data_IF_939302227547
#
_entry.id   IF_939302227547
#
_cell.length_a   1.000
_cell.length_b   1.000
_cell.length_c   1.000
_cell.angle_alpha   90.00
_cell.angle_beta   90.00
_cell.angle_gamma   90.00
#
_symmetry.space_group_name_H-M   'P 1'
#
loop_
_entity.id
_entity.type
_entity.pdbx_description
1 polymer ?
#
# COMPACT_ATOMS: atom_id res chain seq x y z
N UNK A 1 -33.07 -15.33 11.04
CA UNK A 1 -33.24 -16.17 10.35
C UNK A 1 -32.69 -16.95 11.34
N UNK A 2 -33.32 -18.08 12.31
CA UNK A 2 -34.56 -18.64 12.44
C UNK A 2 -34.73 -19.71 11.36
N UNK A 3 -34.10 -20.87 11.57
CA UNK A 3 -35.11 -22.07 11.40
C UNK A 3 -34.35 -23.21 11.08
N UNK A 4 -34.19 -24.36 12.42
CA UNK A 4 -34.57 -26.59 12.04
C UNK A 4 -34.03 -26.76 13.87
N UNK A 5 -34.95 -26.86 14.28
CA UNK A 5 -34.88 -28.48 14.46
C UNK A 5 -36.25 -28.38 15.72
N UNK A 6 -37.25 -28.24 15.23
CA UNK A 6 -38.25 -28.92 15.86
C UNK A 6 -39.01 -29.91 15.69
N UNK A 7 -38.38 -31.54 16.51
CA UNK A 7 -39.14 -32.47 16.03
C UNK A 7 -39.70 -33.15 17.32
N UNK A 8 -41.12 -33.29 17.16
CA UNK A 8 -42.06 -33.78 17.84
C UNK A 8 -41.79 -35.02 19.28
N UNK A 9 -42.18 -34.89 20.38
CA UNK A 9 -42.57 -35.31 21.59
C UNK A 9 -43.46 -36.34 21.14
N UNK A 10 -43.23 -37.88 21.25
CA UNK A 10 -44.39 -38.72 21.74
C UNK A 10 -44.14 -39.83 22.06
N UNK A 11 -44.21 -40.47 23.33
CA UNK A 11 -44.00 -41.08 24.19
C UNK A 11 -44.42 -42.84 24.48
N UNK A 12 -43.41 -44.27 24.08
CA UNK A 12 -43.82 -44.80 24.83
C UNK A 12 -42.90 -46.21 25.05
N UNK A 13 -42.04 -46.10 26.21
CA UNK A 13 -41.57 -47.34 26.80
C UNK A 13 -40.82 -48.20 25.99
N UNK A 14 -39.18 -49.23 26.66
CA UNK A 14 -38.74 -50.42 26.90
C UNK A 14 -38.86 -50.21 28.46
N UNK A 15 -39.37 -51.53 29.42
CA UNK A 15 -39.14 -51.86 30.15
C UNK A 15 -37.51 -52.44 30.41
N UNK A 16 -36.48 -50.94 30.72
CA UNK A 16 -35.43 -51.00 31.26
C UNK A 16 -35.14 -51.67 32.54
N UNK A 17 -34.63 -52.75 33.19
CA UNK A 17 -34.24 -53.16 34.13
C UNK A 17 -33.38 -51.72 35.12
N UNK A 18 -33.97 -51.37 36.02
CA UNK A 18 -33.16 -50.14 36.87
C UNK A 18 -32.07 -51.27 37.39
N UNK A 19 -30.91 -51.52 36.81
CA UNK A 19 -29.31 -51.40 37.37
C UNK A 19 -28.80 -50.04 37.54
N UNK A 20 -28.96 -50.08 39.50
CA UNK A 20 -28.49 -48.54 39.52
C UNK A 20 -27.00 -48.88 39.36
N UNK A 21 -26.63 -48.06 38.15
CA UNK A 21 -25.10 -47.61 38.16
C UNK A 21 -24.91 -46.98 38.99
N UNK A 22 -24.24 -47.77 40.41
CA UNK A 22 -23.61 -47.38 40.72
C UNK A 22 -21.62 -47.28 40.47
N UNK A 23 -21.43 -46.21 39.95
CA UNK A 23 -19.88 -46.19 39.63
C UNK A 23 -18.97 -46.40 40.43
N UNK A 24 -18.61 -47.65 40.87
CA UNK A 24 -17.18 -47.79 41.59
C UNK A 24 -16.37 -46.12 41.46
N UNK A 25 -15.76 -45.65 42.58
CA UNK A 25 -15.25 -44.40 43.47
C UNK A 25 -14.15 -44.57 41.82
N UNK A 26 -13.24 -45.44 41.61
CA UNK A 26 -12.16 -45.33 41.02
C UNK A 26 -12.63 -45.09 39.31
N UNK A 27 -13.57 -45.55 38.58
CA UNK A 27 -14.39 -45.56 37.29
C UNK A 27 -14.32 -43.36 37.14
N UNK A 28 -15.08 -43.29 38.07
CA UNK A 28 -15.20 -41.73 38.40
C UNK A 28 -14.13 -40.95 38.11
N UNK A 29 -12.81 -41.32 38.55
CA UNK A 29 -11.34 -40.41 38.95
C UNK A 29 -11.14 -40.19 37.87
N UNK A 30 -10.71 -41.90 36.48
CA UNK A 30 -10.55 -41.66 35.31
C UNK A 30 -11.52 -40.72 34.42
N UNK A 31 -12.80 -41.27 35.03
CA UNK A 31 -13.58 -39.74 34.02
C UNK A 31 -13.57 -38.66 33.89
N UNK A 32 -12.86 -38.13 35.36
CA UNK A 32 -12.74 -36.51 36.05
C UNK A 32 -11.39 -36.53 35.23
N UNK A 33 -10.43 -37.16 35.18
CA UNK A 33 -9.10 -36.73 34.60
C UNK A 33 -9.47 -36.65 32.90
N UNK A 34 -10.15 -37.61 32.09
CA UNK A 34 -10.39 -37.43 30.96
C UNK A 34 -10.73 -35.95 30.76
N UNK A 35 -12.30 -35.49 31.70
CA UNK A 35 -12.92 -34.37 31.64
C UNK A 35 -11.91 -33.25 31.46
N UNK A 36 -10.67 -33.13 32.47
CA UNK A 36 -9.85 -32.32 33.05
C UNK A 36 -9.19 -32.23 31.47
N UNK A 37 -8.48 -33.31 31.11
CA UNK A 37 -7.90 -33.45 29.59
C UNK A 37 -8.12 -32.56 28.57
N UNK A 38 -9.62 -32.53 28.37
CA UNK A 38 -10.63 -32.18 27.34
C UNK A 38 -11.38 -30.79 27.53
N UNK A 39 -11.20 -30.23 28.64
CA UNK A 39 -11.04 -29.21 28.98
C UNK A 39 -9.90 -28.09 29.16
N UNK A 40 -8.49 -28.92 29.36
CA UNK A 40 -7.10 -27.79 29.33
C UNK A 40 -7.12 -27.70 27.64
N UNK A 41 -7.40 -28.83 26.83
CA UNK A 41 -7.79 -28.93 25.36
C UNK A 41 -8.22 -28.00 25.02
N UNK A 42 -9.19 -27.36 25.10
CA UNK A 42 -10.37 -26.33 24.87
C UNK A 42 -9.85 -25.41 25.47
N UNK A 43 -9.11 -25.10 26.32
CA UNK A 43 -8.86 -23.84 27.34
C UNK A 43 -7.43 -23.39 25.96
N UNK A 44 -6.69 -24.19 25.75
CA UNK A 44 -5.59 -23.69 24.90
C UNK A 44 -5.79 -23.56 23.80
N UNK A 45 -6.97 -24.16 22.74
CA UNK A 45 -7.66 -24.00 21.52
C UNK A 45 -7.97 -22.51 21.84
N UNK A 46 -8.72 -21.85 22.86
CA UNK A 46 -9.37 -21.04 23.05
C UNK A 46 -8.45 -19.49 23.18
N UNK A 47 -7.15 -20.26 24.42
CA UNK A 47 -6.09 -18.95 24.00
C UNK A 47 -5.43 -18.90 23.09
N UNK A 48 -5.01 -19.93 22.33
CA UNK A 48 -4.55 -19.73 20.76
C UNK A 48 -5.26 -19.01 20.34
N UNK A 49 -6.21 -19.03 19.59
CA UNK A 49 -7.78 -18.00 18.83
C UNK A 49 -7.77 -16.52 19.15
N UNK A 50 -7.53 -16.75 20.67
CA UNK A 50 -7.57 -15.60 21.18
C UNK A 50 -6.07 -14.52 21.30
N UNK A 51 -5.15 -14.92 21.16
CA UNK A 51 -3.35 -14.72 21.05
C UNK A 51 -3.51 -14.02 19.34
N UNK A 52 -4.38 -15.05 18.68
CA UNK A 52 -3.89 -14.77 16.89
C UNK A 52 -4.70 -13.82 16.77
N UNK A 53 -5.43 -13.36 17.47
CA UNK A 53 -6.64 -11.97 17.18
C UNK A 53 -6.51 -11.07 18.07
N UNK A 54 -5.42 -10.96 18.69
CA UNK A 54 -4.65 -9.83 19.68
C UNK A 54 -3.80 -9.13 18.59
N UNK A 55 -2.57 -10.37 18.38
CA UNK A 55 -1.89 -10.42 17.47
C UNK A 55 -2.00 -9.34 16.07
N UNK A 56 -3.33 -9.79 15.63
CA UNK A 56 -3.78 -9.41 14.20
C UNK A 56 -4.47 -7.82 14.19
N UNK A 57 -5.47 -7.68 15.42
CA UNK A 57 -6.09 -6.74 15.61
C UNK A 57 -5.14 -5.49 15.64
N UNK A 58 -4.06 -5.24 16.27
CA UNK A 58 -3.09 -4.28 16.76
C UNK A 58 -2.70 -3.74 15.30
N UNK A 59 -2.11 -5.18 14.96
CA UNK A 59 -0.83 -4.28 13.44
C UNK A 59 -1.49 -4.31 12.49
N UNK A 60 -2.50 -4.99 11.60
CA UNK A 60 -3.21 -5.11 10.59
C UNK A 60 -3.75 -3.68 10.07
N UNK A 61 -4.48 -3.04 10.99
CA UNK A 61 -5.13 -1.48 11.37
C UNK A 61 -4.44 -0.13 11.16
N UNK A 62 -3.06 -0.38 11.31
CA UNK A 62 -2.24 0.86 11.60
C UNK A 62 -1.34 0.55 10.63
N UNK A 63 -0.14 -0.56 10.15
CA UNK A 63 0.93 -0.86 9.66
C UNK A 63 1.02 -0.89 7.92
N UNK A 64 -0.13 -1.19 7.15
CA UNK A 64 -0.83 -1.55 5.39
C UNK A 64 -0.86 -0.31 5.33
N UNK A 65 -1.75 0.32 5.59
CA UNK A 65 -2.36 1.85 5.31
C UNK A 65 -1.18 2.78 5.21
N UNK A 66 -0.85 3.20 5.95
CA UNK A 66 -0.06 3.85 6.71
C UNK A 66 1.61 4.09 5.22
N UNK A 67 1.91 3.17 4.41
CA UNK A 67 2.68 2.51 3.85
C UNK A 67 2.03 3.48 2.34
N UNK A 68 0.45 2.70 2.25
CA UNK A 68 0.15 3.29 1.32
C UNK A 68 0.08 4.72 0.81
N UNK A 69 -0.58 5.08 2.21
CA UNK A 69 -0.81 7.16 1.99
C UNK A 69 0.72 7.38 1.93
N UNK A 70 1.81 7.15 2.37
CA UNK A 70 3.19 7.99 2.25
C UNK A 70 3.24 7.50 0.47
N UNK A 71 2.91 6.56 -0.11
CA UNK A 71 3.43 6.40 -1.63
C UNK A 71 2.70 7.56 -2.50
N UNK A 72 1.09 7.54 -1.84
CA UNK A 72 -0.06 8.65 -2.68
C UNK A 72 0.67 10.03 -2.24
N UNK A 73 0.91 10.22 -1.25
CA UNK A 73 1.55 11.53 -1.19
C UNK A 73 2.43 11.92 -1.87
N UNK A 74 3.53 11.00 -2.27
CA UNK A 74 4.34 10.93 -2.92
C UNK A 74 3.90 11.19 -4.43
N UNK A 75 3.07 10.52 -4.72
CA UNK A 75 2.88 10.58 -5.88
C UNK A 75 2.16 12.04 -6.12
N UNK A 76 1.38 12.58 -5.57
CA UNK A 76 0.30 13.76 -5.41
C UNK A 76 1.20 14.58 -5.70
N UNK A 77 2.38 14.71 -4.63
CA UNK A 77 3.10 15.87 -4.77
C UNK A 77 4.26 16.07 -6.33
N UNK A 78 4.76 14.91 -6.71
CA UNK A 78 4.97 14.47 -8.37
C UNK A 78 4.00 15.54 -9.13
N UNK A 79 2.60 14.73 -9.01
CA UNK A 79 1.31 15.13 -10.13
C UNK A 79 1.02 17.18 -9.58
N UNK A 80 1.43 17.33 -8.61
CA UNK A 80 1.30 18.45 -8.18
C UNK A 80 2.18 19.58 -8.96
N UNK A 81 3.74 19.48 -8.69
CA UNK A 81 4.72 19.53 -9.45
C UNK A 81 4.72 19.87 -11.08
N UNK A 82 4.28 18.85 -11.65
CA UNK A 82 3.97 18.43 -12.80
C UNK A 82 2.99 19.62 -13.65
N UNK A 83 1.70 19.30 -12.69
CA UNK A 83 0.93 20.32 -13.29
C UNK A 83 0.67 22.64 -13.04
N UNK A 84 1.89 22.18 -11.55
CA UNK A 84 2.35 23.34 -11.75
C UNK A 84 3.85 24.26 -12.87
N UNK A 85 4.53 23.30 -13.07
CA UNK A 85 5.28 23.76 -14.43
C UNK A 85 4.07 23.75 -15.55
N UNK A 86 3.38 23.05 -15.84
CA UNK A 86 2.43 23.16 -17.35
C UNK A 86 1.52 23.96 -16.93
N UNK A 87 1.18 24.57 -15.90
CA UNK A 87 0.42 25.99 -16.02
C UNK A 87 1.18 27.16 -16.16
N UNK A 88 2.24 27.41 -15.66
CA UNK A 88 3.45 28.29 -16.16
C UNK A 88 3.58 28.24 -17.45
N UNK A 89 3.84 27.16 -18.76
CA UNK A 89 3.94 27.01 -19.99
C UNK A 89 2.42 27.04 -20.53
N UNK A 90 1.57 27.40 -19.98
CA UNK A 90 0.09 27.23 -20.81
C UNK A 90 -0.15 28.82 -21.67
N UNK A 91 -0.85 27.61 -22.88
CA UNK A 91 -0.65 28.85 -24.07
C UNK A 91 -1.78 28.93 -24.54
N UNK A 92 -3.10 28.27 -23.72
CA UNK A 92 -4.40 28.68 -24.22
C UNK A 92 -5.19 27.88 -23.15
N UNK A 93 -6.00 28.72 -22.85
CA UNK A 93 -7.05 28.64 -21.49
C UNK A 93 -7.69 27.20 -21.13
N UNK A 94 -7.57 26.27 -22.38
CA UNK A 94 -8.05 25.33 -21.80
C UNK A 94 -6.80 24.20 -21.22
N UNK A 95 -5.90 24.11 -21.72
CA UNK A 95 -4.59 23.53 -20.65
C UNK A 95 -4.83 24.91 -19.47
N UNK A 96 -4.51 26.05 -18.99
CA UNK A 96 -4.74 27.03 -18.27
C UNK A 96 -5.62 26.19 -17.10
N UNK A 97 -6.78 25.80 -17.30
CA UNK A 97 -8.15 25.58 -16.71
C UNK A 97 -7.97 24.52 -16.27
N UNK A 98 -7.26 23.16 -17.35
CA UNK A 98 -7.21 21.86 -16.88
C UNK A 98 -6.02 21.91 -15.82
N UNK A 99 -5.12 22.33 -16.03
CA UNK A 99 -3.62 22.31 -15.01
C UNK A 99 -4.14 23.14 -13.46
N UNK A 100 -4.70 24.17 -13.57
CA UNK A 100 -5.52 24.89 -12.41
C UNK A 100 -6.60 23.88 -11.80
N UNK A 101 -7.35 23.09 -12.57
CA UNK A 101 -8.11 21.89 -11.45
C UNK A 101 -7.33 20.82 -11.06
N UNK A 102 -6.64 20.60 -11.53
CA UNK A 102 -5.33 19.33 -11.44
C UNK A 102 -4.55 19.44 -10.24
N UNK A 103 -4.14 21.00 -9.87
CA UNK A 103 -3.46 21.65 -8.63
C UNK A 103 -4.22 21.78 -7.60
N UNK A 104 -5.71 21.84 -8.11
CA UNK A 104 -6.60 22.07 -6.81
C UNK A 104 -6.72 21.11 -6.35
N UNK A 105 -6.97 20.14 -7.30
CA UNK A 105 -7.52 18.14 -6.75
C UNK A 105 -6.32 17.82 -6.12
N UNK A 106 -4.92 18.19 -6.75
CA UNK A 106 -3.55 17.30 -6.12
C UNK A 106 -3.67 17.88 -4.53
N UNK A 107 -3.69 19.35 -4.49
CA UNK A 107 -3.40 20.43 -2.80
C UNK A 107 -4.37 19.63 -2.39
N UNK A 108 -5.97 19.47 -2.46
CA UNK A 108 -6.80 18.50 -1.47
C UNK A 108 -6.34 17.48 -1.43
N UNK A 109 -5.98 16.75 -1.97
CA UNK A 109 -5.49 15.18 -1.94
C UNK A 109 -4.29 15.08 -1.00
N UNK A 110 -3.16 15.74 -0.70
CA UNK A 110 -2.20 16.22 -0.32
C UNK A 110 -2.21 16.07 1.20
N UNK A 111 -3.40 17.36 1.38
CA UNK A 111 -4.05 17.88 2.46
C UNK A 111 -4.46 16.87 3.24
N UNK A 112 -5.23 16.22 3.24
CA UNK A 112 -6.31 14.74 3.25
C UNK A 112 -5.09 13.86 3.98
N UNK A 113 -4.02 13.55 3.06
CA UNK A 113 -3.49 12.71 3.31
C UNK A 113 -2.90 12.84 4.30
N UNK A 114 -1.91 14.06 4.35
CA UNK A 114 -1.07 14.64 5.67
C UNK A 114 -1.95 14.65 7.20
N UNK A 115 -3.50 15.21 6.84
CA UNK A 115 -4.65 14.77 7.92
C UNK A 115 -4.74 13.42 8.27
N UNK A 116 -4.57 12.29 7.49
CA UNK A 116 -4.98 11.02 7.54
C UNK A 116 -3.54 10.29 8.60
N UNK A 117 -2.21 10.96 8.03
CA UNK A 117 -0.91 10.34 8.44
C UNK A 117 -1.00 11.14 9.85
N UNK A 118 -1.28 12.28 10.26
CA UNK A 118 -1.33 13.16 11.80
C UNK A 118 -1.83 12.52 12.73
N UNK A 119 -3.52 11.94 12.26
CA UNK A 119 -4.26 11.01 13.16
C UNK A 119 -3.46 10.06 13.54
N UNK A 120 -2.61 8.92 12.82
CA UNK A 120 -1.62 7.59 12.65
C UNK A 120 -0.42 8.51 14.00
N UNK A 121 -0.78 9.45 15.03
CA UNK A 121 0.24 9.88 15.33
C UNK A 121 2.15 10.13 14.35
N UNK A 122 1.91 10.78 12.81
CA UNK A 122 2.95 11.28 12.52
C UNK A 122 2.68 12.70 12.89
N UNK A 123 4.19 13.29 12.98
CA UNK A 123 4.47 14.91 12.62
C UNK A 123 4.18 15.36 11.01
N UNK A 124 3.29 16.25 11.04
CA UNK A 124 2.62 16.69 9.67
C UNK A 124 2.88 18.05 9.41
N UNK A 125 2.94 18.81 10.77
CA UNK A 125 2.97 20.16 10.60
C UNK A 125 3.71 20.82 9.34
N UNK A 126 4.55 20.86 9.63
CA UNK A 126 5.97 21.10 8.75
C UNK A 126 5.29 21.42 7.08
N UNK A 127 4.88 20.06 6.80
CA UNK A 127 4.60 19.91 5.21
C UNK A 127 3.17 20.20 5.03
N UNK A 128 2.37 20.63 6.18
CA UNK A 128 1.17 21.14 5.65
C UNK A 128 1.38 22.65 5.60
N UNK A 129 2.26 23.47 6.67
CA UNK A 129 2.60 24.73 6.20
C UNK A 129 3.36 24.60 4.58
N UNK A 130 4.18 24.03 4.36
CA UNK A 130 5.17 24.09 2.87
C UNK A 130 3.74 23.67 2.01
N UNK A 131 2.82 22.78 2.42
CA UNK A 131 2.08 22.65 0.99
C UNK A 131 1.50 23.99 1.06
N UNK A 132 0.55 24.73 1.84
CA UNK A 132 0.10 26.07 1.99
C UNK A 132 0.78 26.97 1.50
N UNK A 133 2.00 27.42 1.99
CA UNK A 133 2.72 28.16 0.80
C UNK A 133 3.01 27.58 -0.99
N UNK A 134 3.24 26.81 -0.87
CA UNK A 134 3.35 26.24 -2.30
C UNK A 134 1.82 26.46 -2.84
N UNK A 135 0.58 26.27 -2.53
CA UNK A 135 -0.53 26.33 -2.92
C UNK A 135 -1.49 27.76 -3.34
N UNK A 136 -0.71 28.82 -1.99
CA UNK A 136 -0.96 29.94 -2.50
C UNK A 136 0.43 30.64 -3.54
N UNK A 137 1.51 29.88 -3.93
CA UNK A 137 2.07 30.60 -4.81
C UNK A 137 2.00 30.36 -5.72
N UNK A 138 1.58 28.85 -6.10
CA UNK A 138 0.79 28.54 -7.35
C UNK A 138 -0.88 29.16 -7.93
N UNK A 139 -1.01 29.46 -7.16
CA UNK A 139 -2.64 30.07 -6.84
C UNK A 139 -2.22 31.68 -7.45
N UNK A 140 -1.21 32.27 -7.05
CA UNK A 140 -0.70 33.66 -7.91
C UNK A 140 -0.45 33.32 -8.94
N UNK A 141 0.81 32.65 -8.69
CA UNK A 141 1.38 32.07 -10.94
C UNK A 141 -0.32 31.94 -11.52
N UNK A 142 -1.11 30.94 -11.22
CA UNK A 142 -1.94 30.84 -11.94
C UNK A 142 -2.94 31.53 -12.17
N UNK A 143 -3.22 32.46 -11.53
CA UNK A 143 -3.76 33.92 -11.41
C UNK A 143 -3.00 35.14 -13.11
N UNK A 144 -1.76 35.18 -12.70
CA UNK A 144 -0.86 35.71 -13.46
C UNK A 144 -0.73 35.05 -15.12
N UNK A 145 -0.78 34.23 -15.38
CA UNK A 145 -0.94 33.07 -16.63
C UNK A 145 -2.53 33.54 -17.04
N UNK A 146 -3.51 33.36 -15.94
CA UNK A 146 -4.69 33.73 -16.76
C UNK A 146 -4.77 35.25 -17.35
N UNK A 147 -4.28 35.98 -16.44
CA UNK A 147 -4.25 37.57 -17.31
C UNK A 147 -3.37 37.97 -18.35
N UNK A 148 -2.05 36.94 -18.44
CA UNK A 148 -1.08 37.01 -19.46
C UNK A 148 -2.43 36.36 -20.63
N UNK A 149 -2.94 35.34 -20.72
CA UNK A 149 -3.47 34.63 -21.62
C UNK A 149 -4.82 35.80 -22.23
N UNK A 150 -5.68 36.42 -21.14
CA UNK A 150 -6.44 37.41 -22.09
C UNK A 150 -5.83 38.72 -22.06
N UNK A 151 -4.24 39.15 -22.13
CA UNK A 151 -3.99 40.50 -22.57
C UNK A 151 -2.94 40.15 -24.09
N UNK A 152 -2.30 38.70 -23.96
CA UNK A 152 -1.74 38.53 -25.21
C UNK A 152 -2.88 38.82 -26.66
N UNK A 153 -3.96 37.71 -26.99
CA UNK A 153 -4.97 37.99 -27.58
C UNK A 153 -5.38 39.87 -28.15
N UNK A 154 -5.45 40.24 -27.14
CA UNK A 154 -5.94 41.85 -26.72
C UNK A 154 -4.88 42.66 -27.71
N UNK A 155 -3.46 42.32 -27.11
CA UNK A 155 -2.57 42.96 -27.37
C UNK A 155 -2.37 42.61 -29.20
N UNK A 156 -2.61 41.29 -29.57
CA UNK A 156 -2.15 41.09 -30.77
C UNK A 156 -3.19 41.75 -32.43
N UNK A 157 -4.46 41.86 -31.50
CA UNK A 157 -5.58 41.99 -32.26
C UNK A 157 -5.09 44.36 -32.25
N UNK A 158 -5.05 44.73 -31.24
CA UNK A 158 -4.66 46.21 -31.14
C UNK A 158 -3.30 46.16 -31.78
N UNK A 159 -2.32 45.93 -31.81
CA UNK A 159 -1.05 46.02 -32.62
C UNK A 159 -1.51 45.75 -34.49
N UNK A 160 -2.39 44.86 -34.87
CA UNK A 160 -2.64 44.55 -36.34
C UNK A 160 -3.88 45.48 -36.05
N UNK A 161 -4.85 46.64 -35.82
CA UNK A 161 -5.37 47.53 -35.25
C UNK A 161 -4.53 49.04 -35.98
N UNK A 162 -3.34 48.96 -34.84
CA UNK A 162 -2.73 49.96 -34.81
C UNK A 162 -1.72 50.28 -36.19
N UNK A 163 -1.18 49.08 -36.61
CA UNK A 163 -0.58 49.36 -37.75
C UNK A 163 -1.32 49.59 -39.32
N UNK A 164 -2.77 49.46 -39.19
CA UNK A 164 -3.72 49.76 -40.56
C UNK A 164 -3.61 51.28 -40.41
N UNK A 165 -3.63 51.93 -40.14
CA UNK A 165 -3.94 53.47 -39.84
C UNK A 165 -2.26 53.91 -40.65
N UNK A 166 -1.46 53.99 -40.43
CA UNK A 166 0.20 54.00 -40.85
C UNK A 166 0.22 53.52 -42.83
N UNK A 167 -0.76 52.17 -42.83
CA UNK A 167 -0.70 51.78 -44.20
C UNK A 167 -1.66 52.89 -44.89
N UNK A 168 -2.81 53.49 -44.58
CA UNK A 168 -3.63 54.02 -44.86
C UNK A 168 -3.31 55.35 -45.14
N UNK A 169 -2.55 56.00 -44.25
CA UNK A 169 -1.63 57.12 -45.19
C UNK A 169 -0.53 56.92 -45.76
N UNK A 170 0.41 55.82 -46.01
CA UNK A 170 1.16 55.43 -47.44
C UNK A 170 -0.28 55.50 -48.22
N UNK A 171 -1.04 54.57 -48.81
CA UNK A 171 -1.87 54.75 -49.74
C UNK A 171 -2.07 56.13 -50.10
N UNK A 172 -2.72 56.95 -49.40
CA UNK A 172 -3.44 57.93 -49.45
C UNK A 172 -2.00 59.15 -49.93
N UNK A 173 -0.88 59.34 -49.41
CA UNK A 173 0.63 59.29 -50.20
C UNK A 173 0.82 59.39 -51.54
N UNK A 174 0.73 57.88 -51.74
CA UNK A 174 0.92 57.59 -53.05
C UNK A 174 -0.60 58.12 -54.07
N UNK A 175 -1.64 57.96 -54.01
CA UNK A 175 -2.35 58.62 -54.29
C UNK A 175 -1.92 60.18 -54.99
N UNK A 176 -1.38 60.84 -54.26
CA UNK A 176 -1.83 62.53 -54.14
C UNK A 176 0.32 62.31 -54.69
N UNK A 177 1.22 61.31 -54.72
CA UNK A 177 2.11 61.56 -55.99
C UNK A 177 1.95 60.93 -57.20
N UNK A 178 0.98 60.45 -57.50
CA UNK A 178 0.41 59.57 -58.96
C UNK A 178 -0.25 60.99 -59.06
N UNK A 179 -1.28 61.56 -58.58
CA UNK A 179 -1.93 62.81 -59.11
C UNK A 179 -1.07 63.77 -59.48
N UNK A 180 0.14 63.98 -58.65
CA UNK A 180 1.06 65.38 -58.97
C UNK A 180 2.13 64.81 -60.01
N UNK A 181 1.81 63.85 -60.11
CA UNK A 181 3.10 62.96 -61.47
C UNK A 181 2.24 62.99 -62.62
N UNK A 182 1.31 62.84 -62.30
CA UNK A 182 -0.31 62.86 -63.92
C UNK A 182 -0.29 64.60 -63.98
N UNK A 183 -0.58 65.41 -63.16
CA UNK A 183 -0.13 67.02 -63.37
C UNK A 183 1.11 67.37 -64.26
N UNK A 184 2.50 66.92 -63.36
CA UNK A 184 3.56 67.39 -63.91
C UNK A 184 3.70 66.71 -65.38
N UNK A 185 3.16 65.44 -65.76
CA UNK A 185 3.19 64.87 -67.20
C UNK A 185 2.35 66.04 -67.95
N UNK A 186 1.44 66.15 -67.62
CA UNK A 186 0.49 67.41 -68.06
C UNK A 186 1.07 68.82 -68.36
N UNK A 187 1.74 69.12 -67.76
CA UNK A 187 2.33 70.16 -67.90
C UNK A 187 3.69 70.17 -68.73
N UNK A 188 4.37 69.09 -68.62
CA UNK A 188 5.67 68.68 -69.43
C UNK A 188 5.05 68.59 -71.00
N UNK A 189 3.77 67.47 -71.40
CA UNK A 189 2.89 67.64 -72.58
C UNK A 189 2.67 69.17 -73.48
N UNK A 190 1.93 69.97 -72.25
CA UNK A 190 1.40 71.57 -72.53
C UNK A 190 2.91 72.53 -73.10
N UNK A 191 3.80 71.77 -72.09
CA UNK A 191 5.38 72.71 -72.94
C UNK A 191 5.86 72.47 -74.42
N UNK A 192 5.76 71.29 -74.49
CA UNK A 192 6.04 71.17 -76.35
C UNK A 192 5.11 71.29 -76.98
N UNK A 193 3.59 72.23 -76.81
CA UNK A 193 2.56 72.86 -77.34
C UNK A 193 3.05 73.96 -77.03
N UNK A 194 3.26 74.95 -76.07
CA UNK A 194 3.70 76.22 -75.89
C UNK A 194 5.63 76.80 -77.03
N UNK A 195 5.98 75.67 -76.64
CA UNK A 195 7.17 75.96 -77.74
C UNK A 195 6.84 76.05 -79.12
N UNK A 196 6.11 74.61 -79.43
CA UNK A 196 5.52 74.98 -81.28
C UNK A 196 5.06 75.80 -81.52
N UNK A 197 4.27 77.08 -80.53
CA UNK A 197 3.15 78.21 -80.94
C UNK A 197 4.07 79.42 -80.40
N UNK A 198 5.66 79.51 -80.01
CA UNK A 198 6.61 80.21 -79.73
C UNK A 198 6.37 81.32 -78.46
N UNK A 199 6.05 80.67 -77.82
CA UNK A 199 5.24 80.99 -76.30
C UNK A 199 6.51 80.85 -75.37
N UNK A 200 7.14 81.25 -75.64
CA UNK A 200 8.80 80.96 -74.63
C UNK A 200 8.36 81.37 -73.25
N UNK A 201 8.01 82.85 -72.69
CA UNK A 201 7.94 83.02 -71.35
C UNK A 201 6.47 82.18 -70.96
N UNK A 202 5.63 81.77 -71.47
CA UNK A 202 4.91 81.07 -71.24
C UNK A 202 5.12 79.52 -70.58
N UNK A 203 6.09 79.14 -71.53
CA UNK A 203 7.68 77.43 -71.44
C UNK A 203 7.87 77.72 -70.45
N UNK A 204 8.43 79.06 -70.16
CA UNK A 204 9.64 79.00 -69.05
C UNK A 204 8.94 78.99 -67.93
N UNK A 205 7.70 79.78 -68.02
CA UNK A 205 7.07 79.53 -66.46
C UNK A 205 6.48 78.43 -65.95
N UNK A 206 6.18 77.79 -67.63
CA UNK A 206 5.52 76.20 -66.91
C UNK A 206 6.75 75.16 -66.34
N UNK A 207 7.96 75.37 -66.96
CA UNK A 207 9.39 74.60 -66.27
C UNK A 207 9.61 75.15 -64.93
N UNK A 208 9.31 75.86 -64.44
CA UNK A 208 9.34 76.28 -63.14
C UNK A 208 8.52 76.16 -62.09
N UNK A 209 7.27 75.65 -62.64
CA UNK A 209 6.12 74.86 -61.82
C UNK A 209 6.07 74.05 -61.96
N UNK A 210 6.95 73.20 -63.33
CA UNK A 210 6.87 71.46 -63.14
C UNK A 210 8.14 71.22 -62.07
N UNK A 211 9.06 72.12 -62.01
CA UNK A 211 10.38 71.43 -61.47
C UNK A 211 9.33 71.95 -59.50
N UNK A 212 9.11 73.26 -59.60
CA UNK A 212 9.13 73.66 -57.88
C UNK A 212 7.80 73.26 -57.22
N UNK A 213 6.90 72.96 -58.31
CA UNK A 213 5.64 72.56 -57.34
C UNK A 213 5.58 70.84 -57.59
N UNK A 214 5.16 70.62 -58.89
CA UNK A 214 5.05 69.50 -59.62
C UNK A 214 5.85 68.55 -58.91
N UNK A 215 7.07 68.23 -59.48
CA UNK A 215 8.22 67.54 -59.00
C UNK A 215 8.79 67.42 -57.46
N UNK A 216 8.78 68.56 -56.77
CA UNK A 216 8.89 68.79 -55.24
C UNK A 216 7.60 68.19 -54.66
N UNK A 217 6.49 68.52 -54.82
CA UNK A 217 5.23 67.49 -53.97
C UNK A 217 5.70 66.33 -53.99
N UNK A 218 5.70 65.83 -55.46
CA UNK A 218 5.79 64.16 -55.97
C UNK A 218 7.26 63.63 -55.36
N UNK A 219 7.83 64.45 -54.56
CA UNK A 219 8.91 64.12 -53.74
C UNK A 219 8.58 64.44 -52.32
N UNK A 220 8.13 65.14 -51.82
CA UNK A 220 7.25 65.38 -50.32
C UNK A 220 6.50 64.21 -49.97
N UNK A 221 5.24 63.75 -51.11
CA UNK A 221 4.61 62.36 -51.03
C UNK A 221 5.15 61.15 -50.91
N UNK A 222 6.33 61.14 -51.80
CA UNK A 222 7.20 59.98 -51.45
C UNK A 222 7.39 59.76 -50.06
N UNK A 223 8.31 61.12 -49.39
CA UNK A 223 8.54 60.84 -48.49
C UNK A 223 7.67 60.74 -47.24
N UNK A 224 6.10 61.24 -46.93
CA UNK A 224 5.61 60.64 -46.38
C UNK A 224 5.14 59.30 -46.28
N UNK A 225 5.08 59.11 -47.26
CA UNK A 225 4.90 57.44 -47.92
C UNK A 225 6.02 56.79 -46.46
N UNK A 226 6.87 56.58 -47.44
CA UNK A 226 8.07 56.11 -46.52
C UNK A 226 8.10 56.16 -45.13
N UNK A 227 7.74 57.20 -44.22
CA UNK A 227 7.77 57.47 -43.15
C UNK A 227 6.78 56.82 -42.23
N UNK A 228 5.39 56.98 -43.49
CA UNK A 228 4.33 55.96 -42.80
C UNK A 228 4.76 54.31 -43.10
N UNK A 229 5.29 53.71 -44.09
CA UNK A 229 5.52 52.38 -43.73
C UNK A 229 6.86 52.37 -43.11
N UNK A 230 7.41 53.16 -42.59
CA UNK A 230 8.47 53.06 -41.40
C UNK A 230 7.80 52.66 -40.16
N UNK A 231 6.88 53.81 -39.75
CA UNK A 231 5.64 53.38 -38.85
C UNK A 231 5.42 52.21 -38.77
N UNK A 232 4.43 51.78 -39.66
CA UNK A 232 3.94 50.32 -39.89
C UNK A 232 4.71 49.64 -39.51
N UNK A 233 5.95 49.24 -39.80
CA UNK A 233 7.22 48.40 -39.98
C UNK A 233 7.56 48.21 -38.27
N UNK A 234 7.44 49.49 -37.59
CA UNK A 234 8.16 49.37 -36.38
C UNK A 234 6.49 48.87 -35.55
N UNK A 235 5.51 49.31 -35.76
CA UNK A 235 4.29 48.89 -34.72
C UNK A 235 4.47 47.06 -34.93
N UNK A 236 4.41 46.92 -36.58
CA UNK A 236 4.55 45.00 -36.27
C UNK A 236 5.44 44.44 -36.00
N UNK A 237 6.93 45.48 -35.47
CA UNK A 237 7.90 44.66 -35.26
C UNK A 237 8.11 44.77 -33.60
N UNK A 238 7.01 45.36 -33.23
CA UNK A 238 6.66 45.21 -31.97
C UNK A 238 6.73 43.97 -31.15
N UNK A 239 7.33 43.72 -30.52
CA UNK A 239 7.20 41.95 -29.73
C UNK A 239 7.61 41.95 -28.33
N UNK A 240 7.18 41.13 -27.76
CA UNK A 240 7.75 40.57 -26.10
C UNK A 240 9.19 40.96 -25.83
N UNK A 241 10.10 40.13 -26.71
CA UNK A 241 11.47 39.95 -26.88
C UNK A 241 12.82 41.27 -26.64
N UNK A 242 11.39 42.38 -27.41
CA UNK A 242 12.14 43.53 -28.19
C UNK A 242 12.23 44.54 -27.13
N UNK A 243 10.86 44.79 -26.32
CA UNK A 243 10.31 45.36 -25.11
C UNK A 243 11.16 44.88 -23.69
N UNK A 244 11.36 43.62 -23.83
CA UNK A 244 12.09 43.34 -22.40
C UNK A 244 13.41 43.89 -22.72
N UNK A 245 14.08 44.03 -24.10
CA UNK A 245 15.90 44.01 -24.12
C UNK A 245 15.84 45.53 -23.97
N UNK A 246 15.01 46.05 -24.70
CA UNK A 246 15.19 47.97 -25.35
C UNK A 246 13.77 48.57 -25.49
N UNK A 247 12.57 48.27 -24.66
CA UNK A 247 11.56 49.31 -24.36
C UNK A 247 11.47 50.78 -24.15
N UNK A 248 12.87 51.63 -23.60
CA UNK A 248 13.22 52.69 -23.98
C UNK A 248 13.30 53.36 -25.30
N UNK A 249 14.01 52.67 -25.52
CA UNK A 249 14.90 52.85 -27.02
C UNK A 249 13.66 52.89 -28.21
N UNK A 250 12.95 51.40 -28.35
CA UNK A 250 11.40 51.80 -29.36
C UNK A 250 10.72 52.58 -28.90
N UNK A 251 10.26 53.52 -27.24
CA UNK A 251 9.49 54.27 -27.28
C UNK A 251 10.29 55.51 -28.22
N UNK A 252 11.19 55.65 -27.61
CA UNK A 252 11.76 56.80 -28.77
C UNK A 252 12.36 57.44 -29.69
N UNK A 253 12.17 55.70 -30.18
CA UNK A 253 12.54 55.54 -31.99
C UNK A 253 10.62 56.17 -32.37
N UNK A 254 9.71 55.14 -32.07
CA UNK A 254 8.60 55.26 -32.32
C UNK A 254 8.04 56.68 -32.37
N UNK A 255 8.00 57.44 -31.28
CA UNK A 255 7.38 58.78 -31.03
C UNK A 255 8.35 59.61 -32.02
N UNK A 256 9.48 59.55 -32.22
CA UNK A 256 10.18 60.48 -33.32
C UNK A 256 10.28 60.20 -34.17
N UNK A 257 9.01 58.64 -35.19
CA UNK A 257 8.95 58.62 -36.10
C UNK A 257 7.31 59.23 -36.73
N UNK A 258 6.34 58.85 -35.69
CA UNK A 258 5.39 59.62 -35.64
C UNK A 258 5.10 61.50 -35.53
N UNK A 259 6.30 61.97 -34.85
CA UNK A 259 6.32 63.07 -34.78
C UNK A 259 7.60 63.86 -36.37
N UNK A 260 7.80 63.22 -37.04
CA UNK A 260 8.32 63.33 -38.46
C UNK A 260 6.98 62.86 -39.46
N UNK A 261 6.11 61.70 -38.83
CA UNK A 261 5.01 61.88 -39.81
C UNK A 261 4.02 63.43 -39.93
N UNK A 262 3.37 63.43 -38.43
CA UNK A 262 3.26 64.64 -38.01
C UNK A 262 3.42 66.09 -38.83
N UNK A 263 4.76 66.63 -38.49
CA UNK A 263 5.15 67.36 -39.30
C UNK A 263 5.10 67.07 -41.38
N UNK A 264 5.09 66.03 -41.36
CA UNK A 264 5.04 65.96 -42.94
C UNK A 264 3.86 66.25 -43.36
N UNK A 265 2.63 65.66 -42.80
CA UNK A 265 0.84 65.94 -42.34
C UNK A 265 0.64 67.42 -42.86
N UNK A 266 1.05 68.19 -42.49
CA UNK A 266 0.62 69.73 -42.52
C UNK A 266 1.31 69.79 -43.67
N UNK A 267 2.32 69.84 -44.44
CA UNK A 267 2.85 70.01 -46.08
C UNK A 267 1.95 69.16 -46.99
N UNK A 268 1.22 68.55 -46.63
CA UNK A 268 -0.12 68.01 -47.39
C UNK A 268 -0.93 69.33 -48.45
N UNK A 269 -1.03 69.55 -49.82
CA UNK A 269 -1.92 70.86 -50.55
C UNK A 269 -2.74 70.54 -50.42
N UNK A 270 -3.71 69.09 -50.63
CA UNK A 270 -5.18 69.10 -51.07
C UNK A 270 -5.39 69.18 -49.46
N UNK A 271 -6.35 70.04 -48.99
CA UNK A 271 -6.74 70.13 -47.69
C UNK A 271 -7.84 68.69 -47.12
N UNK A 272 -8.66 68.16 -48.01
CA UNK A 272 -9.51 66.92 -47.50
C UNK A 272 -8.25 65.72 -47.21
N UNK A 273 -7.66 65.71 -48.47
CA UNK A 273 -6.33 64.66 -48.09
C UNK A 273 -5.80 65.45 -46.50
N UNK A 274 -5.48 66.21 -46.87
CA UNK A 274 -4.67 66.28 -45.50
C UNK A 274 -5.03 66.42 -44.27
N UNK A 275 -6.93 66.41 -43.99
CA UNK A 275 -7.72 66.05 -42.61
C UNK A 275 -7.66 64.88 -42.88
N UNK A 276 -7.57 63.84 -43.87
CA UNK A 276 -7.83 62.73 -43.36
C UNK A 276 -6.80 61.82 -42.80
N UNK A 277 -5.74 62.12 -43.43
CA UNK A 277 -4.10 61.96 -43.14
C UNK A 277 -4.26 62.95 -41.69
N UNK A 278 -4.58 63.53 -41.27
CA UNK A 278 -4.68 64.09 -39.77
C UNK A 278 -5.41 63.40 -38.85
N UNK A 279 -6.76 62.93 -39.45
CA UNK A 279 -7.72 62.21 -38.64
C UNK A 279 -6.74 60.77 -38.39
N UNK A 280 -6.41 60.30 -39.19
CA UNK A 280 -5.64 58.61 -39.10
C UNK A 280 -4.35 58.66 -38.37
N UNK A 281 -3.73 60.01 -38.35
CA UNK A 281 -2.88 59.87 -37.70
C UNK A 281 -2.94 60.35 -36.12
N UNK A 282 -4.18 60.36 -35.84
CA UNK A 282 -5.02 60.44 -34.36
C UNK A 282 -4.33 58.97 -33.88
N UNK A 283 -4.97 58.19 -34.63
CA UNK A 283 -5.05 56.38 -34.24
C UNK A 283 -3.80 56.13 -34.15
N UNK A 284 -3.34 56.52 -35.05
CA UNK A 284 -1.12 55.93 -35.01
C UNK A 284 -0.54 56.49 -33.73
N UNK A 285 -1.19 57.76 -33.21
CA UNK A 285 -0.42 58.09 -32.30
C UNK A 285 -1.07 57.49 -30.67
N UNK A 286 -2.04 56.83 -31.06
CA UNK A 286 -2.16 55.40 -29.51
C UNK A 286 -1.66 54.57 -29.35
N UNK A 287 0.09 54.36 -30.60
CA UNK A 287 1.06 53.58 -30.07
C UNK A 287 1.38 53.23 -28.32
N UNK A 288 1.36 54.17 -27.55
CA UNK A 288 1.84 54.38 -26.54
C UNK A 288 1.23 53.50 -25.65
N UNK A 289 -0.78 53.20 -25.96
CA UNK A 289 -1.43 51.96 -25.25
C UNK A 289 -1.08 50.65 -25.45
N UNK A 290 -0.65 50.61 -27.18
CA UNK A 290 0.06 49.10 -27.30
C UNK A 290 1.63 48.79 -26.47
N UNK A 291 1.91 50.06 -26.46
CA UNK A 291 3.79 49.92 -25.37
C UNK A 291 2.85 49.51 -24.15
N UNK A 292 2.37 49.87 -23.55
CA UNK A 292 1.81 49.52 -21.98
C UNK A 292 1.31 48.00 -22.39
N UNK A 293 0.33 48.30 -22.94
CA UNK A 293 0.26 46.81 -23.36
C UNK A 293 1.33 45.62 -22.93
N UNK A 294 2.10 45.39 -23.60
CA UNK A 294 3.33 44.74 -24.22
C UNK A 294 4.62 45.07 -22.85
N UNK A 295 4.44 46.24 -21.95
CA UNK A 295 5.38 46.04 -20.73
C UNK A 295 4.58 45.41 -19.51
N UNK A 296 2.91 45.65 -19.66
CA UNK A 296 2.53 44.56 -18.37
C UNK A 296 2.20 42.93 -19.09
N UNK A 297 2.62 43.05 -20.31
CA UNK A 297 2.79 41.20 -20.77
C UNK A 297 4.62 41.21 -20.51
N UNK A 298 5.38 42.13 -20.16
CA UNK A 298 6.72 41.82 -19.69
C UNK A 298 6.68 41.53 -17.99
N UNK A 299 6.16 42.74 -17.47
CA UNK A 299 5.98 42.49 -16.16
C UNK A 299 5.36 40.89 -15.57
N UNK A 300 4.20 40.74 -16.43
CA UNK A 300 3.49 39.93 -15.94
C UNK A 300 4.65 38.39 -16.22
N UNK A 301 5.26 38.28 -17.10
CA UNK A 301 6.14 37.29 -17.37
C UNK A 301 7.45 36.95 -16.70
N UNK A 302 7.88 38.61 -16.49
CA UNK A 302 8.85 38.66 -15.60
C UNK A 302 8.40 37.99 -13.96
N UNK A 303 7.17 38.30 -13.37
CA UNK A 303 6.88 37.59 -12.46
C UNK A 303 6.62 36.28 -12.03
N UNK A 304 6.32 35.79 -13.74
CA UNK A 304 6.02 34.01 -13.53
C UNK A 304 7.09 33.58 -13.59
N UNK A 305 8.38 34.20 -14.15
CA UNK A 305 9.65 33.84 -14.39
C UNK A 305 10.73 33.53 -12.89
N UNK A 306 10.79 34.79 -11.83
CA UNK A 306 10.68 34.71 -10.34
C UNK A 306 9.14 33.75 -9.87
N UNK A 307 8.17 33.31 -9.66
CA UNK A 307 7.65 32.70 -8.96
C UNK A 307 7.77 31.07 -9.31
N UNK A 308 8.21 30.77 -10.64
CA UNK A 308 8.69 29.51 -10.99
C UNK A 308 10.04 29.18 -10.46
N UNK A 309 10.92 30.07 -10.39
CA UNK A 309 12.50 29.72 -9.97
C UNK A 309 11.93 29.48 -8.13
N UNK A 310 11.37 30.42 -7.68
CA UNK A 310 10.74 29.80 -5.50
C UNK A 310 9.91 28.84 -6.16
N UNK A 311 9.56 28.54 -6.43
CA UNK A 311 8.52 27.16 -6.50
C UNK A 311 9.24 25.99 -6.83
N UNK A 312 10.22 26.11 -7.69
CA UNK A 312 11.42 24.73 -7.74
C UNK A 312 12.13 24.77 -6.06
N UNK A 313 12.26 25.59 -5.72
CA UNK A 313 13.46 25.88 -4.27
C UNK A 313 11.96 25.17 -3.62
N UNK A 314 11.04 25.78 -3.31
CA UNK A 314 10.18 25.24 -2.31
C UNK A 314 9.38 23.74 -2.58
N UNK A 315 9.45 23.44 -3.99
CA UNK A 315 9.05 21.76 -3.94
C UNK A 315 10.29 21.06 -3.90
N UNK A 316 11.59 21.54 -3.91
CA UNK A 316 12.59 20.67 -3.58
C UNK A 316 12.86 20.60 -2.19
N UNK A 317 12.02 21.52 -1.22
CA UNK A 317 12.13 21.19 0.35
C UNK A 317 11.04 20.42 0.90
N UNK A 318 9.84 20.79 0.13
CA UNK A 318 8.54 20.04 0.20
C UNK A 318 9.64 18.45 -0.35
N UNK A 319 9.34 18.18 -1.41
CA UNK A 319 10.26 16.89 -1.21
C UNK A 319 10.76 16.19 -0.93
N UNK A 320 12.10 16.88 -0.29
CA UNK A 320 12.91 15.97 1.13
C UNK A 320 11.96 15.92 2.31
N UNK A 321 11.07 16.54 2.56
CA UNK A 321 10.03 16.66 3.72
C UNK A 321 8.95 15.89 3.93
N UNK A 322 8.78 15.36 2.45
CA UNK A 322 7.60 14.50 2.32
C UNK A 322 8.94 12.99 2.08
N UNK A 323 9.82 12.79 1.58
CA UNK A 323 10.55 11.86 1.82
C UNK A 323 10.86 11.74 3.33
N UNK A 324 11.51 12.77 3.65
CA UNK A 324 12.03 12.17 5.43
C UNK A 324 10.53 11.65 6.18
N UNK A 325 9.25 12.04 5.84
CA UNK A 325 8.32 11.46 6.57
C UNK A 325 8.11 10.06 6.16
N UNK A 326 8.29 9.82 4.88
CA UNK A 326 8.32 8.70 4.05
C UNK A 326 8.95 7.19 4.63
N UNK A 327 10.26 7.81 5.10
CA UNK A 327 11.51 6.82 5.33
C UNK A 327 10.94 6.82 7.21
N UNK A 328 10.74 7.95 7.60
CA UNK A 328 9.87 7.79 9.51
C UNK A 328 9.02 6.59 8.94
N UNK A 329 7.90 6.68 8.55
CA UNK A 329 7.16 5.76 8.54
C UNK A 329 7.49 4.13 7.87
N UNK A 330 8.10 4.18 7.45
CA UNK A 330 9.14 2.66 6.45
C UNK A 330 9.68 2.48 8.18
N UNK A 331 10.73 3.17 8.62
CA UNK A 331 11.23 3.19 9.63
C UNK A 331 10.46 2.46 11.25
N UNK A 332 10.16 3.26 11.18
CA UNK A 332 8.37 2.52 12.09
C UNK A 332 7.48 1.66 12.01
N UNK A 333 7.45 1.43 10.48
CA UNK A 333 6.42 0.15 10.57
C UNK A 333 7.59 -0.95 10.59
N UNK A 334 9.15 -0.85 10.12
CA UNK A 334 9.82 -2.29 9.70
C UNK A 334 9.85 -2.61 11.90
N UNK A 335 10.03 -0.94 12.88
CA UNK A 335 9.95 -1.76 14.18
C UNK A 335 8.82 -2.77 14.57
N UNK A 336 7.85 -1.93 14.19
CA UNK A 336 6.21 -2.55 14.55
C UNK A 336 6.15 -4.14 13.64
N UNK A 337 6.93 -4.66 12.97
CA UNK A 337 7.60 -5.52 12.48
C UNK A 337 8.42 -6.43 12.99
N UNK A 338 9.30 -6.39 13.50
CA UNK A 338 10.65 -6.47 14.54
C UNK A 338 9.81 -6.92 15.91
N UNK A 339 8.78 -6.29 16.30
CA UNK A 339 8.44 -6.40 17.56
C UNK A 339 7.06 -7.55 17.77
N UNK A 340 6.49 -7.64 16.23
CA UNK A 340 6.06 -8.40 15.73
C UNK A 340 6.02 -9.84 15.96
N UNK A 341 7.36 -10.13 15.21
CA UNK A 341 8.27 -10.99 15.15
C UNK A 341 8.72 -11.40 16.52
N UNK A 342 9.22 -10.53 17.20
CA UNK A 342 9.47 -10.87 18.59
C UNK A 342 8.07 -11.83 19.54
N UNK A 343 7.41 -10.77 19.58
CA UNK A 343 5.39 -11.50 20.03
C UNK A 343 5.09 -12.62 19.36
N UNK A 344 5.28 -13.21 18.34
CA UNK A 344 5.02 -13.98 17.99
C UNK A 344 5.81 -15.61 17.96
N UNK A 345 7.09 -15.22 18.50
CA UNK A 345 8.32 -15.77 19.01
C UNK A 345 8.06 -16.45 20.53
N UNK A 346 7.75 -15.17 21.20
CA UNK A 346 7.13 -15.44 22.73
C UNK A 346 5.60 -16.08 22.48
N UNK A 347 4.63 -16.06 21.90
CA UNK A 347 3.83 -16.72 21.32
C UNK A 347 4.31 -18.71 20.82
N UNK A 348 4.68 -18.50 20.33
CA UNK A 348 5.24 -19.52 19.54
C UNK A 348 6.06 -20.72 21.21
N UNK A 349 7.03 -20.22 21.60
CA UNK A 349 7.79 -20.47 23.23
C UNK A 349 6.53 -20.82 24.41
N UNK A 350 5.61 -19.95 24.36
CA UNK A 350 4.92 -20.11 25.37
C UNK A 350 3.78 -21.53 25.09
N UNK A 351 3.21 -21.44 23.89
CA UNK A 351 2.91 -22.88 23.08
C UNK A 351 3.02 -23.99 23.02
N UNK A 352 4.67 -24.01 22.75
CA UNK A 352 5.41 -25.33 22.75
C UNK A 352 5.59 -25.68 24.53
N UNK A 353 6.07 -24.59 25.32
CA UNK A 353 5.99 -24.64 26.98
C UNK A 353 5.04 -25.68 27.19
N UNK A 354 3.68 -24.67 26.96
CA UNK A 354 2.55 -25.57 27.41
C UNK A 354 1.73 -26.58 26.85
N UNK A 355 1.85 -26.78 25.54
CA UNK A 355 1.90 -28.51 24.82
C UNK A 355 2.90 -29.60 25.60
N UNK A 356 4.37 -29.01 26.19
CA UNK A 356 5.06 -29.83 26.96
C UNK A 356 4.12 -30.24 28.39
N UNK A 357 4.25 -29.01 28.74
CA UNK A 357 3.44 -29.84 30.37
C UNK A 357 2.28 -30.10 30.32
N UNK A 358 1.30 -30.28 29.13
CA UNK A 358 0.05 -31.22 28.93
C UNK A 358 0.62 -32.34 28.71
N UNK A 359 1.48 -32.67 27.75
CA UNK A 359 2.56 -33.82 27.21
C UNK A 359 3.04 -34.55 28.83
N UNK A 360 3.47 -34.02 29.62
CA UNK A 360 4.57 -34.82 30.64
C UNK A 360 3.18 -34.43 32.01
N UNK A 361 2.22 -34.02 31.80
CA UNK A 361 1.08 -34.32 32.51
C UNK A 361 0.50 -35.57 32.54
N UNK A 362 0.06 -35.39 30.76
CA UNK A 362 -0.71 -37.11 30.61
C UNK A 362 0.38 -38.24 30.15
N UNK A 363 1.92 -37.75 30.68
CA UNK A 363 2.68 -39.13 30.47
C UNK A 363 2.79 -39.70 32.24
N UNK A 364 2.59 -38.64 33.05
CA UNK A 364 2.19 -38.53 34.54
C UNK A 364 1.11 -39.07 34.74
N UNK A 365 -0.11 -39.13 34.57
CA UNK A 365 -1.49 -39.70 34.45
C UNK A 365 -1.70 -41.15 33.89
N UNK A 366 -1.19 -41.71 32.75
CA UNK A 366 -0.77 -42.70 32.03
C UNK A 366 -0.25 -43.74 32.97
N UNK A 367 1.17 -43.53 33.35
CA UNK A 367 2.15 -43.64 34.84
C UNK A 367 1.36 -44.14 35.69
N UNK A 368 0.53 -43.35 36.29
CA UNK A 368 -0.11 -43.39 37.42
C UNK A 368 -1.13 -44.27 37.51
N UNK A 369 -2.17 -44.22 36.13
CA UNK A 369 -3.47 -45.26 36.34
C UNK A 369 -2.60 -46.95 35.65
N UNK A 370 -2.07 -46.52 34.41
CA UNK A 370 -1.83 -48.11 33.88
C UNK A 370 -0.60 -48.77 35.25
N UNK A 371 -0.08 -48.11 35.72
CA UNK A 371 1.56 -48.66 36.27
C UNK A 371 0.45 -49.69 37.61
N UNK A 372 -0.02 -48.09 38.28
CA UNK A 372 -0.81 -48.79 39.58
C UNK A 372 -1.76 -49.53 39.53
N UNK A 373 -3.10 -49.06 38.51
CA UNK A 373 -4.32 -49.94 38.47
C UNK A 373 -3.86 -51.42 37.83
N UNK A 374 -3.31 -51.57 36.96
CA UNK A 374 -3.03 -52.55 36.03
C UNK A 374 -1.90 -53.49 36.21
N UNK A 375 -0.24 -52.82 36.29
CA UNK A 375 0.96 -53.24 35.69
C UNK A 375 1.10 -54.10 37.13
N UNK A 376 1.38 -53.19 38.52
CA UNK A 376 1.38 -53.73 39.88
C UNK A 376 0.37 -55.13 40.29
N UNK A 377 -1.01 -54.87 40.05
CA UNK A 377 -1.27 -56.17 40.34
C UNK A 377 -1.55 -57.12 39.82
N UNK A 378 -1.27 -56.62 38.63
CA UNK A 378 -0.93 -58.38 37.64
C UNK A 378 0.76 -59.13 38.05
N UNK A 379 1.38 -58.17 38.46
CA UNK A 379 2.64 -58.65 38.50
C UNK A 379 2.69 -59.64 40.14
N UNK A 380 1.89 -58.96 41.26
CA UNK A 380 1.86 -59.37 42.27
C UNK A 380 0.86 -60.98 41.75
N UNK A 381 0.30 -61.38 41.02
CA UNK A 381 -0.45 -62.54 40.95
C UNK A 381 0.53 -63.50 39.97
N UNK A 382 1.17 -62.73 38.88
CA UNK A 382 2.22 -63.61 38.60
C UNK A 382 3.14 -64.35 39.38
N UNK A 383 3.75 -63.72 40.43
CA UNK A 383 4.57 -64.18 41.62
C UNK A 383 3.44 -65.40 41.92
N UNK A 384 2.53 -64.56 42.99
CA UNK A 384 1.33 -65.98 42.96
C UNK A 384 1.44 -67.19 42.54
N UNK A 385 1.19 -67.22 41.03
CA UNK A 385 0.65 -68.59 40.14
C UNK A 385 1.88 -68.90 39.86
N UNK A 386 3.13 -68.50 39.87
CA UNK A 386 4.63 -69.04 39.79
C UNK A 386 4.72 -69.72 41.27
N UNK A 387 4.37 -68.99 42.45
CA UNK A 387 4.87 -70.31 43.59
C UNK A 387 3.66 -71.57 43.57
N UNK A 388 2.79 -71.39 43.32
CA UNK A 388 1.70 -72.27 43.08
C UNK A 388 2.18 -73.40 42.12
N UNK A 389 2.75 -72.88 41.35
CA UNK A 389 3.32 -73.67 40.13
C UNK A 389 4.61 -74.63 40.78
N UNK A 390 5.41 -73.76 42.08
CA UNK A 390 6.55 -74.33 42.84
C UNK A 390 6.75 -75.12 43.92
N UNK A 391 4.91 -75.71 44.22
CA UNK A 391 4.46 -76.53 45.06
C UNK A 391 4.16 -76.22 46.48
N UNK A 392 3.40 -74.99 46.79
CA UNK A 392 3.59 -73.78 48.06
C UNK A 392 1.83 -73.67 48.44
N UNK A 393 1.32 -74.48 48.96
CA UNK A 393 -0.14 -74.70 49.04
C UNK A 393 -0.81 -73.89 49.97
N UNK A 394 0.03 -73.29 51.20
CA UNK A 394 -0.51 -73.35 52.66
C UNK A 394 -0.28 -71.31 52.39
N UNK A 395 -0.17 -70.70 51.44
CA UNK A 395 -0.32 -69.51 51.48
C UNK A 395 -1.51 -68.79 51.02
N UNK A 396 -1.25 -68.07 52.05
CA UNK A 396 -3.24 -67.79 51.76
C UNK A 396 -3.37 -66.39 50.28
N UNK A 397 -4.42 -66.28 49.60
CA UNK A 397 -4.29 -65.28 48.71
C UNK A 397 -4.60 -63.76 48.98
N UNK A 398 -4.05 -62.96 48.95
CA UNK A 398 -4.39 -61.59 48.92
C UNK A 398 -6.19 -61.76 48.57
N UNK A 399 -6.52 -60.43 49.66
CA UNK A 399 -8.34 -60.11 49.85
C UNK A 399 -8.18 -59.09 48.22
N UNK A 400 -8.88 -59.72 47.07
CA UNK A 400 -9.33 -58.95 45.95
C UNK A 400 -9.71 -57.82 46.44
N UNK A 401 -9.48 -56.64 45.97
CA UNK A 401 -9.89 -55.56 45.76
C UNK A 401 -9.88 -54.88 44.57
N UNK A 402 -11.60 -55.88 44.00
CA UNK A 402 -12.28 -54.92 43.65
C UNK A 402 -12.29 -55.19 41.71
N UNK A 403 -12.06 -56.65 41.43
CA UNK A 403 -12.72 -56.62 39.92
C UNK A 403 -13.13 -57.71 40.00
N UNK A 404 -14.76 -57.78 39.38
CA UNK A 404 -15.65 -58.70 39.84
C UNK A 404 -15.56 -60.16 38.63
N UNK A 405 -14.81 -60.19 37.88
CA UNK A 405 -14.25 -61.05 37.26
C UNK A 405 -12.93 -62.06 37.71
N UNK A 406 -12.20 -61.39 38.58
CA UNK A 406 -11.15 -61.59 39.38
C UNK A 406 -11.65 -62.92 40.83
N UNK A 407 -12.66 -61.97 41.25
CA UNK A 407 -13.51 -62.93 42.56
C UNK A 407 -14.30 -64.53 41.85
N UNK A 408 -14.35 -64.12 40.63
CA UNK A 408 -14.99 -65.64 40.08
C UNK A 408 -13.67 -66.31 39.76
N UNK A 409 -12.31 -66.34 39.58
CA UNK A 409 -11.50 -67.14 39.48
C UNK A 409 -10.81 -67.54 41.13
N UNK A 410 -11.21 -66.74 42.01
CA UNK A 410 -10.78 -66.83 43.71
C UNK A 410 -11.92 -68.08 44.12
N UNK A 411 -13.24 -68.34 43.49
CA UNK A 411 -14.11 -69.07 43.79
C UNK A 411 -13.76 -70.32 43.18
N UNK A 412 -13.32 -70.38 42.05
CA UNK A 412 -13.12 -71.37 40.92
C UNK A 412 -11.61 -72.61 42.11
N UNK A 413 -10.80 -72.01 42.26
CA UNK A 413 -9.67 -72.11 42.36
C UNK A 413 -9.44 -72.54 44.54
N UNK A 414 -10.49 -71.73 45.11
CA UNK A 414 -11.20 -73.02 46.79
C UNK A 414 -11.94 -74.16 46.32
N UNK A 415 -12.85 -74.23 44.81
CA UNK A 415 -13.47 -75.70 44.83
C UNK A 415 -12.48 -76.61 44.25
N UNK A 416 -11.54 -75.60 43.21
CA UNK A 416 -10.54 -77.13 43.12
C UNK A 416 -9.44 -77.34 44.81
N UNK A 417 -9.15 -76.40 45.60
CA UNK A 417 -8.76 -76.80 47.40
C UNK A 417 -9.08 -77.41 47.66
N UNK A 418 -10.63 -77.20 47.90
CA UNK A 418 -11.64 -78.79 48.49
C UNK A 418 -11.62 -79.68 47.64
N UNK A 419 -11.42 -80.03 46.55
CA UNK A 419 -11.36 -81.57 45.72
C UNK A 419 -9.74 -81.84 45.61
N UNK A 420 -8.85 -81.49 46.03
CA UNK A 420 -7.34 -81.70 46.40
C UNK A 420 -7.67 -82.23 47.55
N UNK A 421 -7.97 -81.65 48.74
CA UNK A 421 -8.21 -81.97 50.09
C UNK A 421 -8.94 -83.22 50.19
N UNK A 422 -10.16 -83.40 49.53
CA UNK A 422 -11.15 -84.99 49.01
C UNK A 422 -10.32 -86.21 48.87
N UNK A 423 -9.60 -85.57 47.48
CA UNK A 423 -8.35 -86.63 47.44
C UNK A 423 -7.34 -87.24 48.37
N UNK A 424 -6.65 -86.34 48.74
CA UNK A 424 -5.81 -86.36 50.23
C UNK A 424 -6.59 -87.50 51.26
N UNK A 425 -7.63 -86.79 51.39
CA UNK A 425 -8.44 -87.80 52.65
C UNK A 425 -9.07 -89.08 52.16
N UNK A 426 -8.73 -89.53 50.50
CA UNK A 426 -9.27 -91.18 50.05
C UNK A 426 -7.54 -91.80 49.87
N UNK A 427 -7.01 -91.25 49.70
CA UNK A 427 -5.50 -91.32 49.69
C UNK A 427 -5.05 -91.90 51.18
N UNK A 428 -5.77 -91.18 52.32
CA UNK A 428 -5.29 -91.63 54.13
C UNK A 428 -6.52 -92.69 54.26
N UNK A 429 -7.33 -92.45 53.81
CA UNK A 429 -8.57 -93.84 53.71
C UNK A 429 -8.00 -95.40 53.31
N UNK A 430 -7.01 -95.17 52.46
CA UNK A 430 -6.41 -96.59 51.58
C UNK A 430 -5.22 -97.05 52.41
N UNK A 431 -5.14 -95.83 53.02
CA UNK A 431 -3.30 -96.25 53.54
C UNK A 431 -3.64 -96.54 55.23
N UNK A 432 -5.17 -96.51 55.54
CA UNK A 432 -5.87 -96.54 56.85
C UNK A 432 -6.36 -98.16 56.82
N UNK A 433 -6.76 -98.73 55.68
CA UNK A 433 -6.88 -100.05 55.44
C UNK A 433 -6.18 -100.94 54.87
N UNK A 434 -4.92 -100.30 54.26
CA UNK A 434 -3.69 -101.50 54.01
C UNK A 434 -3.40 -101.96 55.79
N UNK A 435 -3.23 -100.41 56.40
CA UNK A 435 -2.98 -100.77 57.97
C UNK A 435 -3.82 -102.15 58.30
N UNK A 436 -4.89 -101.74 58.59
CA UNK A 436 -6.02 -102.43 59.13
C UNK A 436 -5.82 -103.76 58.46
N UNK A 437 -5.47 -104.04 57.56
CA UNK A 437 -5.47 -105.75 57.03
C UNK A 437 -4.20 -105.98 56.97
N UNK A 438 -2.91 -105.19 57.40
CA UNK A 438 -1.60 -106.12 57.74
C UNK A 438 -1.38 -106.14 59.34
N UNK A 439 -2.47 -105.90 60.15
CA UNK A 439 -2.43 -106.15 61.00
C UNK A 439 -3.89 -107.61 61.67
N UNK A 440 -4.49 -107.67 60.97
CA UNK A 440 -5.28 -108.56 61.02
C UNK A 440 -4.03 -110.27 60.57
N UNK A 441 -3.14 -109.86 59.35
CA UNK A 441 -2.35 -110.96 59.14
C UNK A 441 -1.17 -111.38 60.70
N UNK A 442 -0.81 -110.78 61.36
CA UNK A 442 -0.12 -110.94 61.95
C UNK A 442 -0.26 -111.88 63.85
N UNK A 443 -1.59 -111.98 63.83
CA UNK A 443 -2.57 -112.34 64.67
C UNK A 443 -2.69 -113.80 64.66
N UNK A 444 -2.20 -114.31 63.78
CA UNK A 444 -2.33 -116.06 63.58
C UNK A 444 -1.30 -116.62 62.39
N UNK A 445 -0.04 -116.76 63.61
CA UNK A 445 0.88 -117.49 62.86
C UNK A 445 2.21 -117.80 63.74
N UNK A 446 2.39 -118.42 64.51
CA UNK A 446 3.21 -118.62 65.88
C UNK A 446 2.95 -120.07 66.23
N UNK A 447 3.37 -121.14 65.39
CA UNK A 447 3.78 -122.78 65.95
C UNK A 447 4.45 -122.83 64.79
N UNK A 448 5.89 -122.68 65.21
CA UNK A 448 7.39 -123.79 64.27
C UNK A 448 6.81 -125.17 64.78
N UNK A 449 7.84 -126.05 64.00
CA UNK A 449 9.70 -125.39 62.95
C UNK A 449 10.18 -126.54 62.16
N UNK A 450 11.41 -126.00 61.54
CA UNK A 450 12.29 -127.11 61.14
C UNK A 450 12.17 -127.00 59.31
N UNK A 451 13.10 -127.07 58.40
CA UNK A 451 13.99 -127.68 57.88
C UNK A 451 14.50 -127.13 56.60
N UNK A 452 15.91 -126.59 56.08
CA UNK A 452 16.76 -126.96 55.61
C UNK A 452 16.46 -126.63 54.01
N UNK A 453 17.51 -125.35 53.63
CA UNK A 453 18.52 -125.75 52.36
C UNK A 453 18.90 -124.93 51.36
N UNK A 454 19.78 -124.19 50.80
CA UNK A 454 20.09 -124.28 49.46
C UNK A 454 20.45 -122.80 48.76
N UNK A 455 21.67 -122.85 49.25
CA UNK A 455 22.77 -121.66 48.16
C UNK A 455 22.29 -121.34 46.72
N UNK A 456 22.03 -119.76 46.15
CA UNK A 456 23.38 -119.70 45.80
C UNK A 456 23.54 -117.70 45.17
N UNK A 457 24.99 -117.55 45.29
CA UNK A 457 25.50 -116.29 44.64
C UNK A 457 24.46 -115.77 43.48
N UNK A 458 24.99 -114.92 42.99
CA UNK A 458 25.35 -113.98 42.00
C UNK A 458 25.45 -112.49 42.66
N UNK A 459 27.12 -112.10 42.50
CA UNK A 459 28.01 -110.57 42.34
C UNK A 459 27.35 -109.74 41.44
N UNK A 460 28.34 -108.37 41.74
CA UNK A 460 28.09 -106.71 41.44
C UNK A 460 28.59 -106.21 39.90
N UNK A 461 28.83 -105.04 39.87
CA UNK A 461 29.33 -104.28 39.47
C UNK A 461 28.55 -102.88 39.44
N UNK A 462 29.24 -101.51 39.69
CA UNK A 462 30.37 -100.97 39.90
C UNK A 462 30.57 -100.14 38.54
N UNK A 463 30.97 -98.54 38.92
CA UNK A 463 31.91 -97.27 38.30
C UNK A 463 31.11 -96.73 36.87
N UNK A 464 31.28 -96.13 36.53
CA UNK A 464 31.80 -94.72 37.55
C UNK A 464 31.52 -93.21 36.69
N UNK A 465 31.75 -92.00 36.58
CA UNK A 465 32.21 -91.19 36.84
C UNK A 465 32.78 -89.77 35.46
N UNK A 466 32.93 -88.95 35.90
CA UNK A 466 32.87 -87.64 35.51
C UNK A 466 32.51 -87.28 33.88
N UNK A 467 32.91 -86.29 33.47
CA UNK A 467 32.82 -84.96 33.90
C UNK A 467 33.87 -84.75 32.17
N UNK A 468 33.54 -83.34 32.04
CA UNK A 468 34.39 -82.99 30.66
C UNK A 468 33.82 -81.76 29.97
N UNK A 469 34.11 -80.32 30.30
CA UNK A 469 33.74 -78.71 30.16
C UNK A 469 33.84 -78.74 28.21
N UNK A 470 33.07 -78.41 27.60
CA UNK A 470 33.04 -77.13 26.68
C UNK A 470 33.46 -77.82 25.20
N UNK A 471 33.10 -76.73 24.12
CA UNK A 471 33.10 -75.29 23.97
C UNK A 471 31.41 -74.76 23.72
#
# INVERSE_FOLDING_TARGET
MLDAFCFATQPFSPKVHRREFNPDPKTLDGLCLMALLTLTSTLVGWYNLRFISLVEKDNTQALIPTMNMARQLSEASAWELFAAQNLTSADNEKMWQAQGRMLTAQSLKINALLQALREQGFDTTAIEQQEQEISRSLRQQGELVGQRLQLRPATTATQSADSRPADEIARLAQGQANNAATSAGATQAGIYDLIEQHQRQAAESALDRLIDIDLEYVNQMNELRLSALRVQQMVMNLGLEQIQKNAPTLEKQLNNAVKILQRRQIRIEDPGVRTQVATTLTTVSQYSDLLALYQQDSEISNHLQTLAQNNIAQFAQFSSEVSQLVDTIELRNQHGLAHLEKASARGQYSLLLLGLVSLCALILILWRVVYRSVTRPLAEQTQALQRLLDGDIDSPFPETAGVRELDTIGRLMDAFRSSVHALNRHREQLAAQVKARTAELQETGDRTPTGTGGSRKSQPGKIGVSGGDEP
#
